data_IF_678777150359
#
_entry.id   IF_678777150359
#
_cell.length_a   1.000
_cell.length_b   1.000
_cell.length_c   1.000
_cell.angle_alpha   90.00
_cell.angle_beta   90.00
_cell.angle_gamma   90.00
#
_symmetry.space_group_name_H-M   'P 1'
#
loop_
_entity.id
_entity.type
_entity.pdbx_description
1 polymer ?
#
# COMPACT_ATOMS: atom_id res chain seq x y z
N UNK A 1 1.36 -40.62 7.71
CA UNK A 1 1.86 -39.64 7.00
C UNK A 1 2.01 -38.61 7.89
N UNK A 2 3.03 -37.54 7.68
CA UNK A 2 3.38 -36.00 8.63
C UNK A 2 2.01 -35.68 7.93
N UNK A 3 1.57 -34.75 8.91
CA UNK A 3 0.75 -33.63 8.91
C UNK A 3 1.56 -32.28 8.44
N UNK A 4 1.51 -31.49 7.98
CA UNK A 4 2.00 -30.34 7.53
C UNK A 4 0.91 -29.28 8.15
N UNK A 5 1.05 -28.32 8.35
CA UNK A 5 0.12 -27.00 9.09
C UNK A 5 0.95 -25.96 8.63
N UNK A 6 0.41 -25.09 7.28
CA UNK A 6 0.66 -24.16 7.15
C UNK A 6 -0.24 -23.05 7.52
N UNK A 7 0.50 -21.79 7.79
CA UNK A 7 -0.14 -20.62 7.88
C UNK A 7 0.32 -19.44 7.48
N UNK A 8 -0.23 -18.59 6.63
CA UNK A 8 0.27 -17.48 6.03
C UNK A 8 -0.50 -16.02 6.08
N UNK A 9 0.36 -15.11 6.73
CA UNK A 9 0.04 -13.71 7.39
C UNK A 9 -0.43 -12.97 6.31
N UNK A 10 -1.51 -12.03 6.27
CA UNK A 10 -1.45 -10.60 5.63
C UNK A 10 -0.73 -9.97 6.94
N UNK A 11 -0.11 -8.40 6.26
CA UNK A 11 0.28 -7.75 7.06
C UNK A 11 -0.50 -6.70 7.71
N UNK A 12 -0.57 -5.66 6.79
CA UNK A 12 -1.80 -4.81 7.04
C UNK A 12 -3.08 -4.75 7.56
N UNK A 13 -3.26 -4.27 8.78
CA UNK A 13 -4.56 -4.73 9.77
C UNK A 13 -4.51 -6.00 10.35
N UNK A 14 -3.48 -7.02 9.74
CA UNK A 14 -3.55 -8.57 10.48
C UNK A 14 -2.14 -8.59 11.41
N UNK A 15 -0.87 -8.30 11.44
CA UNK A 15 0.25 -8.13 11.97
C UNK A 15 0.33 -7.09 12.69
N UNK A 16 0.56 -5.38 11.72
CA UNK A 16 -0.01 -4.42 12.66
C UNK A 16 -0.29 -3.47 12.08
N UNK A 17 -0.90 -1.98 12.33
CA UNK A 17 -1.10 -1.24 12.06
C UNK A 17 0.14 -0.28 11.27
N UNK A 18 -0.02 0.35 9.87
CA UNK A 18 0.43 1.16 9.65
C UNK A 18 -0.10 3.11 9.54
N UNK A 19 -0.81 3.05 10.61
CA UNK A 19 -1.69 4.07 10.87
C UNK A 19 -2.36 4.64 9.13
N UNK A 20 -2.31 4.21 8.46
CA UNK A 20 -2.28 4.57 6.62
C UNK A 20 -1.52 5.25 6.12
N UNK A 21 -0.18 4.66 6.90
CA UNK A 21 1.26 5.31 5.78
C UNK A 21 1.29 5.57 4.43
N UNK A 22 0.85 3.83 4.11
CA UNK A 22 0.92 3.50 2.73
C UNK A 22 -0.15 4.53 2.02
N UNK A 23 -1.31 4.21 2.60
CA UNK A 23 -2.35 5.44 1.87
C UNK A 23 -1.95 6.53 1.54
N UNK A 24 -1.37 7.43 2.38
CA UNK A 24 -0.90 8.75 2.18
C UNK A 24 0.35 8.81 1.45
N UNK A 25 1.33 7.80 1.40
CA UNK A 25 2.00 7.57 0.55
C UNK A 25 1.71 7.63 -0.56
N UNK A 26 0.88 6.76 -1.14
CA UNK A 26 0.14 6.86 -2.13
C UNK A 26 -0.59 7.75 -2.78
N UNK A 27 -1.43 8.51 -1.90
CA UNK A 27 -2.02 9.97 -2.37
C UNK A 27 -1.15 10.62 -3.19
N UNK A 28 0.12 10.75 -1.74
CA UNK A 28 1.22 11.68 -2.38
C UNK A 28 1.60 11.80 -3.60
N UNK A 29 1.99 10.40 -3.78
CA UNK A 29 2.56 9.81 -5.23
C UNK A 29 1.97 10.48 -6.32
N UNK A 30 0.42 10.33 -6.34
CA UNK A 30 -0.22 10.71 -7.27
C UNK A 30 -0.73 12.08 -7.23
N UNK A 31 -0.94 12.98 -6.57
CA UNK A 31 -0.88 14.27 -6.41
C UNK A 31 0.30 15.11 -6.60
N UNK A 32 1.83 14.81 -6.41
CA UNK A 32 3.09 15.24 -6.71
C UNK A 32 3.57 14.75 -8.01
N UNK A 33 2.91 13.53 -9.02
CA UNK A 33 3.91 13.05 -9.92
C UNK A 33 2.95 13.12 -11.25
N UNK A 34 1.60 12.85 -10.78
CA UNK A 34 0.59 13.19 -11.88
C UNK A 34 -0.03 14.45 -11.75
N UNK A 35 -0.12 14.99 -10.86
CA UNK A 35 -0.79 16.24 -10.67
C UNK A 35 -2.18 15.98 -10.14
N UNK A 36 -2.81 14.99 -9.57
CA UNK A 36 -3.69 14.17 -9.45
C UNK A 36 -4.20 13.92 -7.91
N UNK A 37 -4.45 15.12 -7.20
CA UNK A 37 -4.54 15.40 -5.83
C UNK A 37 -5.37 14.53 -5.03
N UNK A 38 -6.63 14.29 -5.42
CA UNK A 38 -8.03 13.18 -5.47
C UNK A 38 -8.06 11.91 -5.88
N UNK A 39 -7.08 11.42 -6.57
CA UNK A 39 -7.13 9.90 -7.34
C UNK A 39 -7.65 9.18 -6.46
N UNK A 40 -7.08 9.27 -5.26
CA UNK A 40 -7.52 7.67 -4.09
C UNK A 40 -8.36 8.51 -3.04
N UNK A 41 -9.37 9.10 -3.31
CA UNK A 41 -10.45 9.48 -2.68
C UNK A 41 -11.70 9.04 -2.36
N UNK A 42 -12.04 7.84 -3.23
CA UNK A 42 -13.17 6.67 -3.78
C UNK A 42 -12.20 5.54 -3.71
N UNK A 43 -10.81 5.38 -3.42
CA UNK A 43 -10.25 4.35 -3.20
C UNK A 43 -10.26 3.19 -1.92
N UNK A 44 -10.80 1.57 -2.19
CA UNK A 44 -10.41 1.16 -0.69
C UNK A 44 -9.66 0.37 -1.53
N UNK A 45 -8.86 0.27 -0.12
CA UNK A 45 -7.29 0.11 -0.41
C UNK A 45 -7.23 -1.62 0.24
N UNK A 46 -8.11 -1.91 1.18
CA UNK A 46 -8.41 -3.40 1.90
C UNK A 46 -8.26 -4.23 1.07
N UNK A 47 -7.41 -5.44 1.27
CA UNK A 47 -6.96 -6.91 1.03
C UNK A 47 -6.45 -6.34 -0.90
N UNK A 48 -5.81 -5.22 -1.42
CA UNK A 48 -5.75 -5.32 -2.92
C UNK A 48 -4.09 -5.06 -2.23
N UNK A 49 -3.42 -5.27 -3.80
CA UNK A 49 -2.02 -5.50 -4.41
C UNK A 49 -1.77 -4.00 -4.52
N UNK A 50 -0.72 -3.08 -4.36
CA UNK A 50 -0.54 -2.11 -4.76
C UNK A 50 -0.23 -1.95 -6.14
N UNK A 51 0.29 -2.77 -7.29
CA UNK A 51 0.48 -3.13 -8.35
C UNK A 51 -1.23 -3.25 -8.98
N UNK A 52 -2.11 -3.73 -8.35
CA UNK A 52 -3.50 -3.66 -9.00
C UNK A 52 -4.26 -2.35 -8.50
N UNK A 53 -3.98 -1.25 -7.38
CA UNK A 53 -4.66 -0.61 -7.14
C UNK A 53 -3.68 0.38 -8.64
N UNK A 54 -2.30 0.69 -8.32
CA UNK A 54 -2.03 2.12 -9.52
C UNK A 54 -2.31 1.44 -10.87
N UNK A 55 -2.92 0.26 -11.27
CA UNK A 55 -3.22 -0.20 -12.66
C UNK A 55 -5.14 0.76 -12.72
N UNK A 56 -5.76 0.03 -11.59
CA UNK A 56 -6.98 0.82 -11.43
C UNK A 56 -7.05 1.95 -11.46
N UNK A 57 -6.47 2.86 -10.47
CA UNK A 57 -6.65 4.36 -10.33
C UNK A 57 -6.17 5.36 -12.01
N UNK A 58 -5.11 4.57 -12.66
CA UNK A 58 -4.84 5.09 -13.73
C UNK A 58 -5.55 4.81 -14.87
N UNK A 59 -6.64 3.84 -14.83
CA UNK A 59 -7.09 3.70 -15.69
C UNK A 59 -8.57 4.75 -15.37
N UNK A 60 -9.07 4.86 -14.21
CA UNK A 60 -9.61 5.51 -13.89
C UNK A 60 -9.81 7.47 -13.72
N UNK A 61 -8.50 7.68 -14.28
CA UNK A 61 -7.55 9.42 -14.20
C UNK A 61 -7.23 9.10 -15.89
N UNK A 62 -8.08 8.47 -16.41
CA UNK A 62 -7.20 8.19 -18.23
C UNK A 62 -5.87 8.47 -18.47
N UNK A 63 -4.73 7.97 -17.57
CA UNK A 63 -3.76 7.52 -18.13
C UNK A 63 -3.28 6.08 -18.50
N UNK A 64 -2.41 5.91 -19.22
CA UNK A 64 -2.27 4.62 -19.82
C UNK A 64 -1.30 3.94 -18.40
N UNK A 65 -1.49 2.76 -18.03
CA UNK A 65 -0.53 1.75 -17.24
C UNK A 65 0.50 1.42 -17.87
N UNK A 66 1.38 2.01 -18.66
CA UNK A 66 2.78 1.92 -19.43
C UNK A 66 4.14 1.54 -18.27
N UNK A 67 4.36 0.51 -18.51
CA UNK A 67 5.99 0.49 -17.67
C UNK A 67 6.78 1.61 -17.30
N UNK A 68 6.84 2.30 -17.85
CA UNK A 68 7.40 3.43 -17.35
C UNK A 68 6.63 4.36 -16.58
N UNK A 69 5.29 4.59 -16.57
CA UNK A 69 4.41 5.23 -15.76
C UNK A 69 4.33 4.25 -14.36
N UNK A 70 3.90 3.42 -14.26
CA UNK A 70 3.94 2.35 -13.47
C UNK A 70 5.46 2.35 -12.40
N UNK A 71 6.03 2.38 -13.14
CA UNK A 71 7.82 2.34 -12.62
C UNK A 71 8.19 3.56 -12.06
N UNK A 72 8.01 5.00 -12.55
CA UNK A 72 7.60 6.18 -12.11
C UNK A 72 7.02 6.22 -10.72
N UNK A 73 5.82 5.91 -10.63
CA UNK A 73 4.94 5.78 -9.56
C UNK A 73 5.39 5.18 -8.21
N UNK A 74 5.85 3.60 -8.57
CA UNK A 74 6.39 2.53 -7.41
C UNK A 74 7.45 3.09 -6.93
N UNK A 75 8.88 4.03 -7.38
CA UNK A 75 9.59 4.93 -7.18
C UNK A 75 9.16 5.84 -6.14
N UNK A 76 8.39 6.78 -6.82
CA UNK A 76 7.36 8.11 -5.87
C UNK A 76 7.24 7.40 -4.41
N UNK A 77 6.15 6.36 -5.00
CA UNK A 77 5.65 6.07 -3.90
C UNK A 77 6.45 5.22 -2.53
N UNK A 78 7.52 4.71 -3.30
CA UNK A 78 8.61 3.96 -2.03
C UNK A 78 9.08 5.24 -1.39
N UNK A 79 9.52 6.23 -2.19
CA UNK A 79 9.90 7.17 -1.22
C UNK A 79 9.43 7.96 -0.29
N UNK A 80 8.05 8.16 -0.73
CA UNK A 80 7.14 8.34 -0.04
C UNK A 80 6.80 7.65 1.31
N UNK A 81 6.78 6.55 1.27
CA UNK A 81 6.65 5.72 2.18
C UNK A 81 7.74 5.34 3.19
N UNK A 82 8.87 5.57 3.10
CA UNK A 82 9.69 5.70 3.75
C UNK A 82 9.63 6.88 5.00
N UNK A 83 8.96 7.87 4.39
CA UNK A 83 8.59 8.98 4.77
C UNK A 83 7.43 8.91 5.82
N UNK A 84 6.50 8.42 5.45
CA UNK A 84 5.32 8.47 5.97
C UNK A 84 5.78 6.92 7.40
N UNK A 85 6.08 5.64 6.82
CA UNK A 85 5.88 4.73 7.66
C UNK A 85 6.62 5.48 9.10
N UNK A 86 7.82 5.38 9.06
CA UNK A 86 8.20 5.64 10.61
C UNK A 86 7.53 6.79 11.84
N UNK A 87 6.59 7.44 10.93
CA UNK A 87 5.98 8.15 11.64
C UNK A 87 4.80 7.92 12.57
N UNK A 88 4.04 6.60 12.15
CA UNK A 88 3.16 5.78 12.88
C UNK A 88 3.72 4.99 14.40
N UNK A 89 2.52 4.55 15.15
CA UNK A 89 3.19 3.45 15.99
C UNK A 89 3.29 1.97 14.70
N UNK A 90 4.15 1.43 14.99
CA UNK A 90 4.38 -0.28 14.28
C UNK A 90 4.22 -1.56 15.30
N UNK A 91 3.76 -1.23 16.13
CA UNK A 91 3.77 -2.49 17.61
C UNK A 91 3.14 -3.14 16.69
N UNK A 92 3.42 -4.09 16.80
CA UNK A 92 2.28 -5.67 16.39
C UNK A 92 1.04 -5.54 17.24
N UNK A 93 -0.06 -6.15 16.24
CA UNK A 93 -1.68 -5.89 17.26
C UNK A 93 -1.37 -6.38 18.09
N UNK A 94 -2.63 -6.32 19.13
CA UNK A 94 -2.39 -7.26 19.96
C UNK A 94 -3.26 -8.97 20.12
N UNK A 95 -1.93 -9.16 20.76
CA UNK A 95 -2.13 -11.23 20.68
C UNK A 95 -1.40 -11.71 19.29
N UNK A 96 -0.80 -10.68 18.40
CA UNK A 96 0.07 -11.26 17.34
C UNK A 96 1.33 -11.63 17.81
N UNK A 97 2.26 -11.32 19.02
CA UNK A 97 3.45 -11.39 19.82
C UNK A 97 3.35 -12.93 20.33
N UNK A 98 1.90 -13.18 20.59
CA UNK A 98 1.83 -14.28 21.46
C UNK A 98 1.51 -15.75 20.45
N UNK A 99 0.66 -15.00 19.19
CA UNK A 99 0.34 -16.64 17.96
C UNK A 99 1.44 -16.65 17.04
N UNK A 100 2.74 -15.94 16.98
CA UNK A 100 3.53 -16.10 16.46
C UNK A 100 5.27 -16.70 17.26
#
# INVERSE_FOLDING_TARGET
>A
MPTYRLILFDIDGTLISTGGAGVKAFAQTFADLFNLPEATAQTRFDGRTDFGLIREIFTAQDIEPTEENIVRFQNGYLERLQTYLPTGQHEPLPGVRQFI
#
